data_IF_276612427957
#
_entry.id   IF_276612427957
#
_cell.length_a   1.000
_cell.length_b   1.000
_cell.length_c   1.000
_cell.angle_alpha   90.00
_cell.angle_beta   90.00
_cell.angle_gamma   90.00
#
_symmetry.space_group_name_H-M   'P 1'
#
loop_
_entity.id
_entity.type
_entity.pdbx_description
1 polymer ?
#
# COMPACT_ATOMS: atom_id res chain seq x y z
N UNK A 1 -3.18 -12.38 26.40
CA UNK A 1 -2.46 -11.22 25.45
C UNK A 1 -1.17 -11.18 24.75
N UNK A 2 -0.43 -11.07 25.21
CA UNK A 2 1.36 -11.79 24.84
C UNK A 2 1.90 -12.48 23.71
N UNK A 3 0.77 -13.47 23.48
CA UNK A 3 1.10 -14.61 22.08
C UNK A 3 0.20 -13.56 20.71
N UNK A 4 -0.47 -12.83 20.98
CA UNK A 4 -1.30 -11.61 20.35
C UNK A 4 -0.36 -10.71 19.94
N UNK A 5 0.11 -9.83 20.70
CA UNK A 5 0.76 -9.01 20.27
C UNK A 5 2.15 -9.22 19.52
N UNK A 6 2.60 -9.99 20.06
CA UNK A 6 3.66 -10.68 19.41
C UNK A 6 3.85 -11.39 17.96
N UNK A 7 2.64 -11.99 17.92
CA UNK A 7 2.25 -11.99 16.45
C UNK A 7 1.30 -10.93 15.59
N UNK A 8 1.37 -9.88 15.86
CA UNK A 8 0.76 -8.64 15.83
C UNK A 8 1.79 -7.78 15.08
N UNK A 9 3.16 -7.85 16.18
CA UNK A 9 4.48 -7.63 16.09
C UNK A 9 5.25 -7.56 14.74
N UNK A 10 5.28 -9.82 14.59
CA UNK A 10 5.54 -9.75 13.97
C UNK A 10 5.26 -9.91 12.56
N UNK A 11 3.24 -9.71 12.47
CA UNK A 11 2.77 -9.29 11.13
C UNK A 11 3.14 -7.88 10.67
N UNK A 12 2.99 -6.87 11.83
CA UNK A 12 3.66 -5.46 11.52
C UNK A 12 5.10 -5.41 10.68
N UNK A 13 5.69 -6.28 11.20
CA UNK A 13 7.39 -6.07 10.41
C UNK A 13 7.38 -6.64 9.26
N UNK A 14 6.82 -8.06 9.11
CA UNK A 14 6.40 -8.45 7.73
C UNK A 14 6.71 -7.68 6.39
N UNK A 15 4.75 -6.99 6.89
CA UNK A 15 4.46 -5.83 6.06
C UNK A 15 5.49 -5.45 5.97
N UNK A 16 5.83 -4.14 6.46
CA UNK A 16 6.77 -3.61 6.47
C UNK A 16 8.37 -3.92 5.45
N UNK A 17 8.74 -4.80 5.84
CA UNK A 17 9.61 -5.63 4.63
C UNK A 17 9.34 -5.44 3.31
N UNK A 18 7.79 -6.42 3.26
CA UNK A 18 7.66 -6.89 1.81
C UNK A 18 7.35 -5.14 1.11
N UNK A 19 6.64 -4.43 1.71
CA UNK A 19 6.20 -2.97 0.69
C UNK A 19 8.08 -2.19 0.97
N UNK A 20 8.78 -2.75 1.44
CA UNK A 20 10.24 -1.69 1.61
C UNK A 20 10.82 -2.19 0.18
N UNK A 21 10.68 -3.72 0.18
CA UNK A 21 11.39 -4.38 -1.14
C UNK A 21 10.89 -4.00 -2.48
N UNK A 22 10.02 -3.06 -2.10
CA UNK A 22 9.11 -2.44 -3.63
C UNK A 22 9.89 -1.41 -3.61
N UNK A 23 10.01 -0.35 -2.82
CA UNK A 23 10.98 0.59 -2.80
C UNK A 23 12.59 0.49 -2.76
N UNK A 24 13.10 -0.81 -3.21
CA UNK A 24 14.64 -1.35 -3.14
C UNK A 24 14.55 -1.45 -4.47
N UNK A 25 13.81 -1.67 -5.34
CA UNK A 25 13.53 -1.95 -6.86
C UNK A 25 13.77 0.17 -7.23
N UNK A 26 14.47 0.14 -8.03
CA UNK A 26 14.60 1.77 -8.20
C UNK A 26 13.54 2.29 -8.18
N UNK A 27 12.89 3.05 -7.44
CA UNK A 27 11.90 3.37 -7.53
C UNK A 27 11.56 4.95 -8.91
N UNK A 28 12.01 5.16 -9.38
CA UNK A 28 12.46 6.06 -10.88
C UNK A 28 12.18 5.14 -11.70
N UNK A 29 13.09 3.66 -11.59
CA UNK A 29 12.71 3.35 -12.69
C UNK A 29 11.46 2.45 -13.06
N UNK A 30 10.65 2.33 -12.34
CA UNK A 30 9.22 2.06 -12.70
C UNK A 30 8.36 3.29 -12.70
N UNK A 31 7.48 2.80 -14.00
CA UNK A 31 6.16 4.15 -13.93
C UNK A 31 5.69 3.91 -12.54
N UNK A 32 4.64 5.25 -12.68
CA UNK A 32 4.21 5.26 -11.09
C UNK A 32 3.03 3.98 -11.64
N UNK A 33 2.16 4.01 -12.30
CA UNK A 33 1.40 2.81 -12.62
C UNK A 33 1.90 1.43 -12.03
N UNK A 34 3.21 1.36 -12.81
CA UNK A 34 3.81 -0.43 -11.96
C UNK A 34 3.66 -0.30 -10.74
N UNK A 35 4.43 0.98 -10.25
CA UNK A 35 4.88 0.98 -8.92
C UNK A 35 3.25 1.07 -8.14
N UNK A 36 2.39 1.70 -8.43
CA UNK A 36 1.25 1.23 -7.84
C UNK A 36 0.47 -0.20 -7.94
N UNK A 37 0.37 -0.52 -8.83
CA UNK A 37 0.23 -2.35 -9.36
C UNK A 37 1.20 -3.14 -8.11
N UNK A 38 2.40 -3.12 -8.53
CA UNK A 38 3.42 -3.66 -7.41
C UNK A 38 2.97 -3.45 -5.89
N UNK A 39 2.51 -2.07 -5.55
CA UNK A 39 2.14 -1.50 -4.09
C UNK A 39 1.08 -2.33 -3.72
N UNK A 40 -0.01 -2.51 -3.86
CA UNK A 40 -1.29 -3.46 -4.05
C UNK A 40 -1.04 -4.53 -4.25
N UNK A 41 -0.32 -5.26 -5.21
CA UNK A 41 -0.33 -6.42 -5.37
C UNK A 41 0.75 -7.37 -4.40
N UNK A 42 1.28 -6.58 -4.13
CA UNK A 42 2.40 -6.73 -2.58
C UNK A 42 1.07 -6.96 -1.12
N UNK A 43 0.56 -5.52 -0.92
CA UNK A 43 -0.67 -5.76 0.01
C UNK A 43 -1.75 -6.56 0.12
N UNK A 44 -2.03 -7.03 -0.99
CA UNK A 44 -2.89 -7.89 -1.07
C UNK A 44 -2.46 -9.32 -0.91
N UNK A 45 -1.16 -9.42 -1.31
CA UNK A 45 -1.62 -11.00 -1.84
C UNK A 45 -0.65 -11.30 0.21
N UNK A 46 -0.30 -9.75 0.83
CA UNK A 46 0.16 -9.98 2.26
C UNK A 46 -1.11 -10.57 2.84
N UNK A 47 -2.12 -9.95 2.79
CA UNK A 47 -3.67 -10.37 3.42
C UNK A 47 -4.19 -11.65 3.40
N UNK A 48 -3.74 -12.02 1.70
CA UNK A 48 -4.49 -13.21 1.44
C UNK A 48 -3.83 -14.56 1.52
N UNK A 49 -1.86 -14.54 2.17
CA UNK A 49 -1.44 -15.38 2.37
C UNK A 49 -1.20 -15.24 4.11
N UNK A 50 -1.96 -14.52 4.77
CA UNK A 50 -2.00 -14.33 6.15
C UNK A 50 -2.63 -13.95 6.78
N UNK A 51 -4.13 -14.97 6.66
CA UNK A 51 -5.55 -15.08 7.42
C UNK A 51 -5.77 -15.17 8.63
N UNK A 52 -4.39 -15.31 9.23
CA UNK A 52 -4.51 -14.85 11.02
C UNK A 52 -4.25 -13.35 11.24
N UNK A 53 -3.43 -12.65 10.30
CA UNK A 53 -3.18 -11.20 10.41
C UNK A 53 -4.89 -10.96 10.29
N UNK A 54 -5.64 -11.26 9.29
CA UNK A 54 -7.23 -11.07 9.54
C UNK A 54 -7.68 -11.13 11.23
N UNK A 55 -7.69 -12.38 11.34
CA UNK A 55 -8.69 -12.33 12.89
C UNK A 55 -7.94 -11.84 13.86
N UNK A 56 -6.41 -11.46 13.82
CA UNK A 56 -6.00 -10.42 15.12
C UNK A 56 -6.45 -8.81 15.06
N UNK A 57 -5.74 -8.28 13.95
CA UNK A 57 -6.18 -6.95 13.63
C UNK A 57 -7.50 -6.32 13.51
N UNK A 58 -8.67 -7.39 13.17
CA UNK A 58 -9.75 -6.89 13.11
C UNK A 58 -10.92 -7.60 13.87
N UNK A 59 -10.86 -8.47 14.49
CA UNK A 59 -11.45 -8.96 15.57
C UNK A 59 -11.25 -8.36 17.12
N UNK A 60 -10.21 -8.24 17.25
CA UNK A 60 -9.58 -8.01 18.69
C UNK A 60 -9.18 -6.53 18.54
N UNK A 61 -8.64 -6.08 17.58
CA UNK A 61 -7.89 -4.90 18.17
C UNK A 61 -8.86 -3.75 18.44
N UNK A 62 -9.96 -3.90 18.38
CA UNK A 62 -11.48 -2.63 18.91
C UNK A 62 -11.32 -2.54 20.65
N UNK A 63 -10.86 -4.30 20.95
CA UNK A 63 -10.99 -4.72 22.24
C UNK A 63 -9.78 -4.61 23.21
N UNK A 64 -8.11 -5.05 22.36
CA UNK A 64 -7.43 -4.65 23.24
C UNK A 64 -6.93 -3.17 22.81
N UNK A 65 -6.29 -2.69 24.05
CA UNK A 65 -5.78 -1.12 23.72
C UNK A 65 -3.76 -1.32 22.93
N UNK A 66 -3.34 -2.61 23.70
CA UNK A 66 -2.15 -2.86 22.95
C UNK A 66 -1.68 -3.00 21.55
N UNK A 67 -3.15 -3.50 21.41
CA UNK A 67 -2.81 -4.24 19.77
C UNK A 67 -3.57 -3.02 18.83
N UNK A 68 -3.93 -1.75 19.32
CA UNK A 68 -4.51 -0.19 18.63
C UNK A 68 -2.82 0.51 18.60
N UNK A 69 -2.40 0.13 19.51
CA UNK A 69 -1.17 1.11 19.40
C UNK A 69 0.26 0.71 18.67
N UNK A 70 -0.28 -1.38 18.69
CA UNK A 70 0.85 -1.53 17.80
C UNK A 70 0.15 -1.40 15.93
N UNK A 71 -1.01 -1.66 16.19
CA UNK A 71 -1.66 -0.96 14.75
C UNK A 71 -0.76 0.38 14.62
N UNK A 72 -1.02 1.70 14.82
CA UNK A 72 -0.51 3.19 14.89
C UNK A 72 0.94 3.23 14.99
N UNK A 73 1.39 2.03 15.35
CA UNK A 73 2.94 2.40 15.58
C UNK A 73 3.03 1.97 14.07
N UNK A 74 2.64 0.84 13.75
CA UNK A 74 2.99 0.46 12.17
C UNK A 74 2.16 1.15 11.18
N UNK A 75 1.46 2.00 11.18
CA UNK A 75 0.75 3.00 10.23
C UNK A 75 1.70 4.04 10.17
N UNK A 76 2.37 4.77 11.54
CA UNK A 76 3.36 5.73 10.88
C UNK A 76 4.53 5.19 10.45
N UNK A 77 5.41 3.98 10.89
CA UNK A 77 5.95 3.32 10.13
C UNK A 77 5.70 3.50 8.39
N UNK A 78 4.46 2.96 8.08
CA UNK A 78 4.16 2.93 6.40
C UNK A 78 3.83 3.89 6.08
N UNK A 79 3.53 4.87 6.27
CA UNK A 79 3.30 6.46 6.40
C UNK A 79 4.69 6.97 6.01
N UNK A 80 5.85 7.20 6.87
CA UNK A 80 6.57 7.23 7.00
C UNK A 80 7.84 6.79 5.82
N UNK A 81 7.90 5.61 5.64
CA UNK A 81 8.33 4.54 4.34
C UNK A 81 8.30 5.35 3.26
N UNK A 82 6.28 5.11 3.43
CA UNK A 82 5.59 6.09 1.62
C UNK A 82 6.22 7.07 1.49
N UNK A 83 6.05 7.99 2.26
CA UNK A 83 6.61 9.85 2.29
C UNK A 83 7.85 10.01 1.44
N UNK A 84 8.86 8.98 2.28
CA UNK A 84 10.14 8.86 1.64
C UNK A 84 10.17 8.63 0.63
N UNK A 85 9.73 7.25 -0.15
CA UNK A 85 9.44 6.49 -1.43
C UNK A 85 9.40 7.76 -2.45
N UNK A 86 8.09 8.02 -1.80
CA UNK A 86 7.54 9.40 -3.00
C UNK A 86 8.71 10.26 -2.79
N UNK A 87 8.91 10.60 -2.18
CA UNK A 87 10.20 12.33 -2.21
C UNK A 87 10.98 11.86 -3.07
N UNK A 88 11.85 10.87 -2.86
CA UNK A 88 12.83 9.94 -3.97
C UNK A 88 12.22 9.76 -5.29
N UNK A 89 11.41 9.79 -5.95
CA UNK A 89 10.41 9.92 -7.00
C UNK A 89 10.58 10.95 -7.48
N UNK A 90 10.02 11.91 -7.17
CA UNK A 90 10.15 13.18 -7.19
C UNK A 90 9.72 14.21 -6.48
N UNK A 91 11.23 15.05 -6.15
CA UNK A 91 11.32 15.88 -5.04
C UNK A 91 10.82 17.29 -5.03
N UNK A 92 9.76 17.47 -6.12
CA UNK A 92 8.67 18.83 -6.31
C UNK A 92 7.88 19.25 -5.35
N UNK A 93 7.06 18.84 -4.13
CA UNK A 93 6.58 19.22 -3.38
C UNK A 93 7.41 19.25 -2.18
N UNK A 94 7.09 19.33 -1.23
CA UNK A 94 7.07 20.01 0.43
C UNK A 94 7.15 18.74 1.29
N UNK A 95 7.88 18.27 2.37
CA UNK A 95 7.77 16.90 3.09
C UNK A 95 6.39 16.67 3.59
N UNK A 96 5.87 17.73 3.93
CA UNK A 96 4.51 17.49 4.49
C UNK A 96 3.50 17.43 3.57
N UNK A 97 3.31 17.92 2.35
CA UNK A 97 2.55 17.05 1.30
C UNK A 97 2.72 15.63 1.12
N UNK A 98 4.28 15.34 1.20
CA UNK A 98 4.65 13.58 1.03
C UNK A 98 3.66 12.92 2.21
N UNK A 99 3.88 13.45 3.19
CA UNK A 99 3.39 12.74 4.24
C UNK A 99 2.19 13.01 4.11
N UNK A 100 0.90 13.99 3.72
CA UNK A 100 -0.37 13.41 3.73
C UNK A 100 -0.40 12.83 2.71
N UNK A 101 0.11 12.28 1.96
CA UNK A 101 -0.44 11.74 0.91
C UNK A 101 -0.01 10.40 0.48
N UNK A 102 0.93 10.19 1.48
CA UNK A 102 1.37 9.05 2.17
C UNK A 102 0.40 8.12 3.25
N UNK A 103 -0.17 9.13 3.68
CA UNK A 103 -1.21 8.93 5.25
C UNK A 103 -2.70 8.70 4.87
N UNK A 104 -2.68 9.56 3.61
CA UNK A 104 -4.18 9.19 2.67
C UNK A 104 -4.14 7.80 2.18
N UNK A 105 -2.72 7.78 1.67
CA UNK A 105 -2.39 6.04 0.64
C UNK A 105 -2.57 5.05 1.70
N UNK A 106 -2.03 5.22 2.92
CA UNK A 106 -1.88 3.79 3.94
C UNK A 106 -3.04 2.98 4.54
N UNK A 107 -3.77 4.44 4.72
CA UNK A 107 -5.59 4.20 5.49
C UNK A 107 -6.38 3.71 4.21
N UNK A 108 -6.06 4.39 3.21
CA UNK A 108 -7.51 4.39 1.93
C UNK A 108 -6.80 2.80 1.36
N UNK A 109 -5.84 2.23 1.28
CA UNK A 109 -5.56 0.78 0.33
C UNK A 109 -5.41 -0.09 1.58
N UNK A 110 -5.22 0.19 2.74
CA UNK A 110 -5.44 -0.55 3.63
C UNK A 110 -6.67 -1.06 4.14
N UNK A 111 -7.64 -0.08 4.28
CA UNK A 111 -9.54 -0.31 4.29
C UNK A 111 -9.77 -0.53 3.24
N UNK A 112 -9.39 -0.71 1.81
CA UNK A 112 -10.10 -1.06 0.66
C UNK A 112 -9.81 -2.70 0.05
N UNK A 113 -8.18 -2.72 0.47
CA UNK A 113 -8.42 -3.95 0.26
C UNK A 113 -8.63 -5.08 1.49
N UNK A 114 -8.76 -4.80 2.55
CA UNK A 114 -9.24 -4.98 3.62
C UNK A 114 -10.23 -5.47 3.74
N UNK A 115 -12.12 -4.50 3.19
CA UNK A 115 -13.31 -4.97 2.42
C UNK A 115 -13.27 -5.29 1.61
N UNK A 116 -11.80 -5.64 0.81
CA UNK A 116 -12.35 -6.89 -0.51
C UNK A 116 -11.84 -8.00 -0.34
N UNK A 117 -11.34 -8.55 1.19
CA UNK A 117 -11.41 -10.08 1.66
C UNK A 117 -13.02 -10.49 1.70
N UNK A 118 -13.78 -10.12 2.29
CA UNK A 118 -15.18 -10.32 2.57
C UNK A 118 -15.71 -10.76 1.61
N UNK A 119 -15.49 -10.53 0.00
CA UNK A 119 -16.31 -10.01 -1.11
C UNK A 119 -16.44 -12.15 -1.84
N UNK A 120 -16.67 -11.73 -2.35
CA UNK A 120 -16.78 -13.40 -3.58
C UNK A 120 -15.74 -12.58 -4.19
N UNK A 121 -14.87 -13.89 -4.88
CA UNK A 121 -13.89 -13.90 -5.55
C UNK A 121 -13.74 -12.83 -6.85
N UNK A 122 -14.92 -13.10 -7.39
CA UNK A 122 -14.31 -12.18 -8.65
C UNK A 122 -14.97 -10.57 -8.42
N UNK A 123 -15.81 -10.53 -7.27
CA UNK A 123 -16.27 -9.06 -7.16
C UNK A 123 -14.71 -8.40 -6.16
N UNK A 124 -14.37 -9.12 -5.06
CA UNK A 124 -12.78 -9.11 -4.63
C UNK A 124 -11.78 -8.61 -5.93
N UNK A 125 -11.64 -8.94 -6.82
CA UNK A 125 -10.47 -9.25 -7.53
C UNK A 125 -10.39 -8.18 -8.56
N UNK A 126 -12.53 -7.40 -8.83
CA UNK A 126 -13.17 -5.94 -8.94
C UNK A 126 -12.00 -5.21 -8.11
N UNK A 127 -12.16 -5.20 -6.97
CA UNK A 127 -12.47 -4.28 -5.70
C UNK A 127 -10.97 -3.90 -5.64
N UNK A 128 -9.94 -4.68 -5.95
CA UNK A 128 -8.61 -4.88 -6.20
C UNK A 128 -8.28 -3.94 -7.08
N UNK A 129 -8.41 -3.68 -8.43
CA UNK A 129 -8.45 -2.96 -9.78
C UNK A 129 -8.85 -1.71 -9.32
N UNK A 130 -10.29 -1.53 -8.99
CA UNK A 130 -10.62 -0.20 -8.57
C UNK A 130 -9.77 0.39 -7.50
N UNK A 131 -9.18 -0.01 -6.18
CA UNK A 131 -8.34 0.30 -5.34
C UNK A 131 -7.01 0.80 -6.21
N UNK A 132 -6.50 -0.04 -7.17
CA UNK A 132 -5.40 0.14 -8.90
C UNK A 132 -5.71 2.05 -8.93
N UNK A 133 -7.23 1.70 -9.42
CA UNK A 133 -7.12 3.05 -10.08
C UNK A 133 -7.26 4.21 -9.49
N UNK A 134 -7.51 3.91 -8.29
CA UNK A 134 -7.77 5.37 -7.43
C UNK A 134 -6.92 5.68 -6.76
N UNK A 135 -6.10 4.69 -6.70
CA UNK A 135 -4.28 5.07 -6.05
C UNK A 135 -3.58 5.74 -6.97
N UNK A 136 -3.75 4.97 -8.24
CA UNK A 136 -3.04 5.71 -9.56
C UNK A 136 -3.43 7.12 -9.75
N UNK A 137 -4.69 7.45 -9.79
CA UNK A 137 -5.13 8.88 -10.41
C UNK A 137 -5.05 10.02 -8.99
N UNK A 138 -5.19 9.58 -8.08
CA UNK A 138 -4.65 9.99 -6.72
C UNK A 138 -3.52 10.47 -6.85
N UNK A 139 -2.40 9.47 -7.03
CA UNK A 139 -1.73 10.23 -7.23
C UNK A 139 -0.63 11.13 -8.63
N UNK A 140 -1.37 11.01 -9.83
CA UNK A 140 -1.36 11.42 -11.12
C UNK A 140 -1.94 12.56 -10.71
N UNK A 141 -2.63 13.17 -9.55
CA UNK A 141 -2.89 14.68 -9.39
C UNK A 141 -2.10 15.44 -8.65
N UNK A 142 -0.22 14.64 -8.27
CA UNK A 142 0.70 15.36 -7.54
C UNK A 142 1.59 15.07 -8.50
N UNK A 143 1.74 13.39 -9.26
CA UNK A 143 2.80 13.64 -10.00
C UNK A 143 2.59 12.97 -11.46
N UNK A 144 1.94 14.10 -12.78
CA UNK A 144 1.44 14.09 -13.73
C UNK A 144 2.29 13.81 -14.75
N UNK A 145 4.14 13.81 -14.26
CA UNK A 145 4.99 13.68 -15.05
C UNK A 145 5.43 12.37 -15.28
N UNK A 146 4.46 11.48 -14.91
CA UNK A 146 5.06 10.06 -15.81
C UNK A 146 4.92 9.91 -16.99
N UNK A 147 6.00 9.31 -18.06
CA UNK A 147 5.62 9.22 -19.43
C UNK A 147 5.17 8.89 -20.07
N UNK A 148 4.34 8.39 -20.29
CA UNK A 148 3.46 7.38 -21.31
C UNK A 148 4.72 6.26 -21.80
N UNK A 149 4.67 5.07 -22.01
CA UNK A 149 5.37 4.79 -22.46
C UNK A 149 5.55 4.90 -24.24
N UNK A 150 6.37 4.65 -24.93
CA UNK A 150 6.46 5.51 -26.27
C UNK A 150 4.91 4.66 -27.33
N UNK A 151 4.05 4.66 -27.48
CA UNK A 151 3.12 3.90 -28.59
C UNK A 151 3.80 3.79 -30.11
N UNK A 152 4.24 2.47 -29.36
CA UNK A 152 4.77 1.53 -30.99
C UNK A 152 3.47 1.40 -31.42
N UNK A 153 2.91 2.33 -32.11
CA UNK A 153 1.98 1.79 -33.31
C UNK A 153 2.20 2.93 -34.56
N UNK A 154 3.31 2.14 -35.23
CA UNK A 154 3.65 2.53 -36.45
C UNK A 154 4.42 1.48 -36.94
N UNK A 155 3.80 1.39 -37.90
CA UNK A 155 4.22 0.57 -39.63
C UNK A 155 3.98 -1.11 -39.36
N UNK A 156 2.87 -1.25 -40.05
CA UNK A 156 2.89 -2.49 -40.99
C UNK A 156 1.94 -2.02 -42.01
N UNK A 157 2.26 -1.10 -43.20
CA UNK A 157 1.93 -1.11 -44.49
C UNK A 157 1.77 -2.68 -45.16
#
# INVERSE_FOLDING_TARGET
>A
AAILQALALRYAEMLHQQLAAVDETEPVALSLSDYVDQLIDTTDRFFTENPSYYAIFMEVQGTICELAEIDEATDAKLIQALANSLAKRDASLEPMDYEAIAFVLVKAIGTLLWLSLSQEKLFRQRLVTETKRLTLKYLQSYFPSDPMPPNNAAGAD
#
